data_IF_142749651253
#
_entry.id   IF_142749651253
#
_cell.length_a   1.000
_cell.length_b   1.000
_cell.length_c   1.000
_cell.angle_alpha   90.00
_cell.angle_beta   90.00
_cell.angle_gamma   90.00
#
_symmetry.space_group_name_H-M   'P 1'
#
loop_
_entity.id
_entity.type
_entity.pdbx_description
1 polymer ?
#
# COMPACT_ATOMS: atom_id res chain seq x y z
N UNK A 1 -25.09 -22.44 -0.01
CA UNK A 1 -25.93 -21.55 -0.53
C UNK A 1 -25.10 -20.37 -0.59
N UNK A 2 -24.52 -20.15 -2.03
CA UNK A 2 -23.76 -18.82 -2.30
C UNK A 2 -24.44 -17.39 -2.01
N UNK A 3 -24.18 -17.07 -0.81
CA UNK A 3 -25.02 -15.30 -0.87
C UNK A 3 -24.69 -14.76 -1.89
N UNK A 4 -26.05 -14.04 -2.24
CA UNK A 4 -25.67 -13.11 -3.67
C UNK A 4 -24.82 -12.02 -3.23
N UNK A 5 -24.27 -11.53 -2.21
CA UNK A 5 -23.32 -10.81 -2.15
C UNK A 5 -22.33 -11.01 -3.05
N UNK A 6 -21.62 -11.95 -2.67
CA UNK A 6 -20.21 -12.52 -3.77
C UNK A 6 -20.30 -12.58 -4.81
N UNK A 7 -21.20 -12.34 -5.64
CA UNK A 7 -20.96 -12.62 -7.10
C UNK A 7 -21.01 -11.37 -7.65
N UNK A 8 -20.99 -10.04 -7.39
CA UNK A 8 -20.37 -8.68 -7.95
C UNK A 8 -20.21 -7.98 -7.15
N UNK A 9 -19.33 -6.92 -7.59
CA UNK A 9 -18.33 -5.70 -7.25
C UNK A 9 -19.22 -4.81 -6.39
N UNK A 10 -18.71 -4.44 -5.32
CA UNK A 10 -19.32 -3.77 -3.98
C UNK A 10 -18.49 -2.54 -4.10
N UNK A 11 -18.69 -1.24 -3.80
CA UNK A 11 -18.42 0.02 -3.65
C UNK A 11 -17.75 -0.18 -2.05
N UNK A 12 -16.30 0.79 -2.08
CA UNK A 12 -16.21 0.48 -0.88
C UNK A 12 -16.17 2.13 -0.35
N UNK A 13 -16.54 2.58 0.99
CA UNK A 13 -16.10 3.94 1.25
C UNK A 13 -14.97 3.95 1.98
N UNK A 14 -14.62 5.32 1.62
CA UNK A 14 -12.99 6.02 1.99
C UNK A 14 -12.70 5.09 3.79
N UNK A 15 -11.88 4.51 3.93
CA UNK A 15 -10.83 4.23 4.54
C UNK A 15 -9.70 4.86 5.20
N UNK A 16 -10.21 6.01 5.65
CA UNK A 16 -9.11 7.00 5.85
C UNK A 16 -8.13 6.39 7.18
N UNK A 17 -6.90 7.22 7.19
CA UNK A 17 -6.08 6.29 8.34
C UNK A 17 -5.67 7.37 8.51
N UNK A 18 -5.00 7.37 10.09
CA UNK A 18 -4.33 8.46 10.87
C UNK A 18 -2.77 8.11 10.79
N UNK A 19 -2.02 9.00 10.22
CA UNK A 19 -0.58 8.98 10.51
C UNK A 19 0.16 9.98 10.92
N UNK A 20 1.39 9.67 11.58
CA UNK A 20 2.39 10.83 12.34
C UNK A 20 2.94 11.95 10.72
N UNK A 21 2.05 11.72 9.92
CA UNK A 21 2.87 12.77 8.84
C UNK A 21 1.40 13.19 8.30
N UNK A 22 1.60 14.61 7.38
CA UNK A 22 0.18 14.88 6.99
C UNK A 22 0.02 14.97 5.41
N UNK A 23 -1.06 14.87 5.12
CA UNK A 23 -1.44 14.78 3.62
C UNK A 23 -2.91 14.81 2.91
N UNK A 24 -3.72 14.20 1.96
CA UNK A 24 -4.76 13.59 1.79
C UNK A 24 -5.46 14.79 0.76
N UNK A 25 -4.76 15.96 0.90
CA UNK A 25 -5.43 16.34 -0.39
C UNK A 25 -5.89 16.30 -1.76
N UNK A 26 -4.56 15.68 -2.51
CA UNK A 26 -5.13 14.99 -3.87
C UNK A 26 -6.02 14.05 -3.92
N UNK A 27 -5.64 12.96 -2.33
CA UNK A 27 -7.30 11.99 -2.24
C UNK A 27 -8.54 12.17 -2.59
N UNK A 28 -8.78 13.42 -1.37
CA UNK A 28 -10.16 14.21 -1.68
C UNK A 28 -10.42 14.93 -2.63
N UNK A 29 -9.14 15.60 -3.55
CA UNK A 29 -9.74 16.16 -5.32
C UNK A 29 -10.04 15.38 -5.95
N UNK A 30 -9.42 13.73 -5.80
CA UNK A 30 -9.42 12.84 -6.66
C UNK A 30 -11.29 12.29 -6.39
N UNK A 31 -11.78 12.47 -5.21
CA UNK A 31 -12.60 12.36 -5.09
C UNK A 31 -14.07 13.49 -5.35
N UNK A 32 -13.55 14.33 -5.94
CA UNK A 32 -14.48 15.91 -6.32
C UNK A 32 -14.34 16.66 -4.85
N UNK A 33 -13.93 16.30 -3.78
CA UNK A 33 -13.90 17.37 -2.66
C UNK A 33 -12.72 18.66 -2.43
N UNK A 34 -13.49 19.42 -2.02
CA UNK A 34 -12.21 20.64 -1.80
C UNK A 34 -10.52 19.93 -1.21
N UNK A 35 -10.79 19.09 -0.67
CA UNK A 35 -9.40 18.78 -0.27
C UNK A 35 -8.39 19.29 0.63
N UNK A 36 -8.10 18.79 1.75
CA UNK A 36 -7.34 19.54 2.96
C UNK A 36 -6.44 18.61 3.30
N UNK A 37 -5.10 18.88 3.55
CA UNK A 37 -4.07 17.91 4.43
C UNK A 37 -4.19 18.56 5.85
N UNK A 38 -4.34 17.19 6.16
CA UNK A 38 -4.44 16.61 7.71
C UNK A 38 -4.07 15.00 8.21
N UNK A 39 -4.12 14.86 9.48
CA UNK A 39 -3.39 13.31 9.85
C UNK A 39 -3.97 12.02 9.30
N UNK A 40 -4.82 12.22 8.54
CA UNK A 40 -5.48 10.69 7.53
C UNK A 40 -5.09 10.92 6.18
N UNK A 41 -3.42 10.91 5.92
CA UNK A 41 -2.62 11.01 4.34
C UNK A 41 -3.00 9.96 3.37
N UNK A 42 -3.80 8.76 4.18
CA UNK A 42 -3.93 7.34 4.00
C UNK A 42 -5.48 7.20 3.28
N UNK A 43 -5.39 6.43 2.55
CA UNK A 43 -7.00 5.79 2.47
C UNK A 43 -7.00 4.22 2.11
N UNK A 44 -7.08 3.46 2.81
CA UNK A 44 -7.10 1.67 2.80
C UNK A 44 -8.30 1.22 1.63
N UNK A 45 -7.58 0.73 0.66
CA UNK A 45 -9.30 0.72 -0.24
C UNK A 45 -8.83 -0.90 -0.32
N UNK A 46 -10.64 -1.46 0.55
CA UNK A 46 -10.60 -2.57 0.29
C UNK A 46 -9.63 -3.86 1.32
N UNK A 47 -9.32 -3.02 2.23
CA UNK A 47 -8.69 -3.93 3.46
C UNK A 47 -9.39 -4.29 4.26
N UNK A 48 -8.65 -5.65 4.64
CA UNK A 48 -8.96 -6.36 5.89
C UNK A 48 -7.69 -6.35 6.73
N UNK A 49 -6.44 -5.50 6.74
CA UNK A 49 -5.64 -5.43 7.17
C UNK A 49 -5.93 -4.41 8.62
N UNK A 50 -5.76 -4.36 9.83
CA UNK A 50 -5.90 -3.61 10.79
C UNK A 50 -4.46 -2.61 10.97
N UNK A 51 -4.71 -1.04 10.24
CA UNK A 51 -3.33 0.38 10.45
C UNK A 51 -3.16 0.21 12.34
N UNK A 52 -1.77 -0.05 12.60
CA UNK A 52 -0.74 0.44 13.19
C UNK A 52 -0.24 1.06 14.16
N UNK A 53 -0.40 2.08 14.65
CA UNK A 53 -0.52 3.52 15.01
C UNK A 53 0.02 3.27 16.50
N UNK A 54 1.15 3.89 17.26
CA UNK A 54 1.52 3.71 18.40
C UNK A 54 1.10 5.00 18.90
N UNK A 55 0.41 4.72 20.43
CA UNK A 55 -0.33 5.51 21.28
C UNK A 55 -1.80 5.23 21.10
N UNK A 56 -2.15 4.88 19.94
CA UNK A 56 -3.56 4.70 19.44
C UNK A 56 -4.33 3.53 19.60
N UNK A 57 -5.40 3.22 20.19
CA UNK A 57 -5.90 2.37 20.40
C UNK A 57 -7.35 2.00 19.43
N UNK A 58 -7.39 1.56 18.37
CA UNK A 58 -8.20 1.52 17.02
C UNK A 58 -8.01 0.71 16.17
N UNK A 59 -8.98 -0.21 17.28
CA UNK A 59 -9.01 -1.86 16.61
C UNK A 59 -9.97 -1.87 15.53
N UNK A 60 -10.28 -0.97 14.74
CA UNK A 60 -10.50 -1.25 13.12
C UNK A 60 -10.00 0.05 12.78
N UNK A 61 -9.17 1.00 12.85
CA UNK A 61 -8.20 1.20 11.96
C UNK A 61 -7.83 0.58 10.79
N UNK A 62 -8.15 1.47 9.41
CA UNK A 62 -7.65 0.67 8.18
C UNK A 62 -8.81 -0.67 7.36
N UNK A 63 -9.70 -1.11 8.34
CA UNK A 63 -10.21 -2.39 7.87
C UNK A 63 -11.55 -1.39 6.81
N UNK A 64 -11.63 -1.61 5.55
CA UNK A 64 -12.67 -1.27 4.89
C UNK A 64 -13.69 -1.80 5.11
N UNK A 65 -15.20 -0.93 5.14
CA UNK A 65 -16.41 -0.31 4.61
C UNK A 65 -16.68 -0.39 3.41
N UNK A 66 -18.08 -2.01 3.17
CA UNK A 66 -18.65 -1.44 1.52
C UNK A 66 -19.63 -0.14 2.14
N UNK A 67 -20.43 -0.07 1.04
CA UNK A 67 -21.60 0.72 0.93
C UNK A 67 -22.90 0.76 1.94
N UNK A 68 -23.07 -0.46 2.45
CA UNK A 68 -24.12 -0.72 3.49
C UNK A 68 -23.67 -0.23 4.74
N UNK A 69 -22.34 -0.38 4.98
CA UNK A 69 -21.49 -0.09 6.48
C UNK A 69 -20.99 -1.38 6.49
N UNK A 70 -21.68 -2.59 6.28
CA UNK A 70 -20.04 -3.82 6.48
C UNK A 70 -19.20 -4.05 6.74
N UNK A 71 -18.90 -4.04 7.61
CA UNK A 71 -16.94 -4.52 7.27
C UNK A 71 -16.86 -5.83 6.43
N UNK A 72 -16.20 -5.53 5.38
CA UNK A 72 -15.33 -5.74 4.22
C UNK A 72 -15.13 -7.33 5.09
N UNK A 73 -14.19 -7.41 5.68
CA UNK A 73 -13.33 -8.42 6.44
C UNK A 73 -14.42 -9.17 6.95
N UNK A 74 -15.64 -8.67 7.70
CA UNK A 74 -16.82 -9.53 8.38
C UNK A 74 -17.53 -10.57 7.03
N UNK A 75 -18.19 -9.65 5.80
CA UNK A 75 -18.54 -10.78 4.30
C UNK A 75 -17.69 -11.50 3.85
N UNK A 76 -16.03 -11.33 3.88
CA UNK A 76 -15.51 -12.32 3.64
C UNK A 76 -14.66 -13.39 4.73
N UNK A 77 -15.54 -13.46 6.19
CA UNK A 77 -15.47 -14.56 6.79
C UNK A 77 -16.42 -15.27 6.94
N UNK A 78 -17.79 -14.81 6.82
CA UNK A 78 -19.19 -15.32 6.14
C UNK A 78 -19.28 -16.43 4.66
N UNK A 79 -18.46 -15.94 3.71
CA UNK A 79 -18.39 -16.65 2.64
C UNK A 79 -16.64 -16.42 2.04
N UNK A 80 -15.69 -16.96 2.58
CA UNK A 80 -14.70 -16.89 2.12
C UNK A 80 -14.27 -17.21 0.57
N UNK A 81 -15.20 -18.29 0.15
CA UNK A 81 -14.27 -18.73 -1.07
C UNK A 81 -15.18 -17.98 -2.36
N UNK A 82 -16.10 -17.40 -1.94
CA UNK A 82 -16.93 -16.32 -2.82
C UNK A 82 -16.29 -15.36 -2.60
N UNK A 83 -15.63 -14.53 -2.29
CA UNK A 83 -14.82 -13.63 -1.78
C UNK A 83 -13.42 -13.85 -2.62
N UNK A 84 -13.03 -15.26 -2.17
CA UNK A 84 -11.25 -15.18 -2.26
C UNK A 84 -11.27 -16.32 -3.02
N UNK A 85 -12.02 -16.84 -3.25
CA UNK A 85 -11.56 -18.19 -4.36
C UNK A 85 -10.76 -19.47 -3.92
N UNK A 86 -10.74 -20.48 -4.17
CA UNK A 86 -10.97 -22.11 -3.88
C UNK A 86 -9.61 -22.05 -2.70
N UNK A 87 -8.42 -21.33 -2.93
CA UNK A 87 -7.18 -21.05 -2.77
C UNK A 87 -7.38 -20.27 -1.75
N UNK A 88 -8.11 -19.84 -1.07
CA UNK A 88 -8.32 -18.69 0.01
C UNK A 88 -7.87 -18.89 1.39
N UNK A 89 -6.53 -19.78 1.55
CA UNK A 89 -6.09 -20.46 3.13
C UNK A 89 -5.86 -19.31 3.77
N UNK A 90 -6.83 -18.87 5.20
CA UNK A 90 -6.57 -18.19 5.96
C UNK A 90 -7.37 -16.43 6.47
N UNK A 91 -8.24 -16.68 5.00
CA UNK A 91 -9.22 -15.52 5.08
C UNK A 91 -8.47 -13.94 5.01
N UNK A 92 -7.01 -14.10 4.24
CA UNK A 92 -6.57 -12.97 3.34
C UNK A 92 -6.83 -12.28 2.07
N UNK A 93 -7.08 -11.25 2.13
CA UNK A 93 -6.81 -10.54 0.62
C UNK A 93 -5.48 -11.23 -0.23
N UNK A 94 -4.30 -11.42 0.57
CA UNK A 94 -2.94 -11.62 -0.05
C UNK A 94 -2.54 -9.82 0.05
N UNK A 95 -3.24 -9.24 -0.52
CA UNK A 95 -2.82 -7.44 -0.77
C UNK A 95 -3.20 -6.44 -0.05
N UNK A 96 -3.00 -5.55 0.50
CA UNK A 96 -3.19 -4.04 0.97
C UNK A 96 -2.69 -3.27 -0.18
N UNK A 97 -4.06 -2.69 -0.79
CA UNK A 97 -4.02 -1.13 -1.31
C UNK A 97 -3.95 -0.12 -0.79
N UNK A 98 -3.01 1.09 -0.81
CA UNK A 98 -3.91 2.48 -0.37
C UNK A 98 -3.62 3.29 -1.51
N UNK A 99 -4.52 4.30 -0.97
CA UNK A 99 -4.15 6.03 -1.62
C UNK A 99 -3.28 6.36 -1.02
N UNK A 100 -2.36 6.78 -0.89
CA UNK A 100 -1.34 7.36 -0.15
C UNK A 100 -1.09 8.72 -0.80
N UNK A 101 -1.05 9.80 0.11
CA UNK A 101 -1.09 11.47 -0.75
C UNK A 101 -0.11 12.09 0.71
N UNK A 102 1.49 11.73 0.69
CA UNK A 102 2.15 12.86 1.77
C UNK A 102 2.01 14.54 1.11
N UNK A 103 1.73 14.79 2.28
CA UNK A 103 2.46 16.66 1.72
C UNK A 103 3.71 17.55 2.46
N UNK A 104 4.61 16.27 3.02
CA UNK A 104 6.07 16.17 3.81
C UNK A 104 6.51 14.82 3.29
N UNK A 105 7.82 14.72 3.07
CA UNK A 105 8.72 13.70 3.07
C UNK A 105 8.05 13.08 3.99
N UNK A 106 8.09 11.45 4.04
CA UNK A 106 8.20 10.26 4.47
C UNK A 106 9.71 10.57 5.31
N UNK A 107 10.09 9.35 6.20
CA UNK A 107 11.75 9.30 7.07
C UNK A 107 12.21 8.41 6.27
N UNK A 108 13.28 7.64 5.99
CA UNK A 108 14.09 6.75 5.34
C UNK A 108 13.38 5.70 6.40
N UNK A 109 12.79 4.84 5.67
CA UNK A 109 12.60 3.27 6.46
C UNK A 109 12.77 1.86 5.11
N UNK A 110 12.17 0.83 5.76
CA UNK A 110 12.23 -0.29 4.94
C UNK A 110 11.48 -1.43 5.65
N UNK A 111 11.26 -2.81 4.97
CA UNK A 111 10.22 -3.78 5.18
C UNK A 111 10.70 -4.82 5.24
N UNK A 112 10.58 -5.62 6.16
CA UNK A 112 11.07 -7.22 6.34
C UNK A 112 10.28 -8.19 5.35
N UNK A 113 11.30 -8.81 4.96
CA UNK A 113 10.40 -10.05 3.63
C UNK A 113 9.81 -10.98 4.77
N UNK A 114 9.41 -11.60 3.98
CA UNK A 114 8.23 -12.88 4.61
C UNK A 114 9.36 -13.94 5.96
N UNK A 115 10.81 -14.48 5.33
CA UNK A 115 11.25 -15.16 6.67
C UNK A 115 11.59 -14.66 7.58
N UNK A 116 11.66 -13.11 7.14
CA UNK A 116 12.00 -12.09 8.99
C UNK A 116 10.75 -11.83 9.44
N UNK A 117 9.66 -11.84 8.84
CA UNK A 117 8.39 -11.50 9.22
C UNK A 117 7.47 -12.52 10.29
N UNK A 118 7.82 -13.89 9.48
CA UNK A 118 7.67 -14.89 10.40
C UNK A 118 8.61 -15.36 11.19
N UNK A 119 9.95 -15.08 11.34
CA UNK A 119 10.86 -15.51 12.34
C UNK A 119 10.40 -14.61 13.40
N UNK A 120 10.46 -13.18 13.45
CA UNK A 120 9.51 -12.29 14.23
C UNK A 120 8.60 -11.75 14.99
N UNK A 121 7.77 -11.37 13.82
CA UNK A 121 6.55 -11.16 14.04
C UNK A 121 5.43 -12.47 14.00
N UNK A 122 5.79 -13.93 13.59
CA UNK A 122 4.50 -14.53 13.23
C UNK A 122 3.88 -14.08 12.35
N UNK A 123 3.97 -13.72 11.33
CA UNK A 123 3.56 -12.87 9.85
C UNK A 123 4.10 -14.03 8.97
N UNK A 124 2.80 -14.57 8.30
CA UNK A 124 3.17 -14.92 6.74
C UNK A 124 3.62 -13.86 5.84
N UNK A 125 3.32 -12.53 6.71
CA UNK A 125 3.64 -11.70 4.88
C UNK A 125 4.76 -10.84 6.02
N UNK A 126 5.82 -10.63 4.69
CA UNK A 126 6.44 -8.94 4.83
C UNK A 126 5.57 -8.21 4.28
N UNK A 127 6.76 -6.62 3.18
CA UNK A 127 5.72 -5.97 3.15
C UNK A 127 6.80 -5.57 1.70
N UNK A 128 7.04 -6.44 0.77
CA UNK A 128 7.16 -5.88 -0.69
C UNK A 128 6.07 -5.00 -1.11
N UNK A 129 6.57 -4.37 -1.81
CA UNK A 129 5.55 -3.21 -2.24
C UNK A 129 5.60 -2.24 -3.64
N UNK A 130 5.03 -2.09 -4.32
CA UNK A 130 4.65 -1.55 -5.88
C UNK A 130 4.09 -0.15 -5.49
N UNK A 131 3.98 1.25 -6.30
CA UNK A 131 3.73 2.47 -6.32
C UNK A 131 3.36 2.90 -7.71
N UNK A 132 2.40 2.66 -7.89
CA UNK A 132 1.42 3.67 -9.01
C UNK A 132 1.03 5.07 -9.11
N UNK A 133 2.30 5.87 -9.70
CA UNK A 133 1.68 7.70 -9.43
C UNK A 133 0.57 7.95 -10.08
N UNK A 134 -0.73 8.11 -9.15
CA UNK A 134 -2.06 8.35 -9.72
C UNK A 134 -2.28 10.10 -10.22
N UNK A 135 -1.24 11.05 -9.27
CA UNK A 135 -1.27 12.15 -9.48
C UNK A 135 0.04 12.95 -9.05
N UNK A 136 0.40 14.39 -9.24
CA UNK A 136 1.56 15.14 -8.42
C UNK A 136 0.76 16.17 -8.23
N UNK A 137 1.30 17.03 -7.00
CA UNK A 137 1.21 18.83 -6.84
C UNK A 137 2.02 19.21 -7.82
N UNK A 138 2.64 18.84 -8.82
CA UNK A 138 3.26 19.49 -9.26
C UNK A 138 3.68 19.02 -10.44
N UNK A 139 4.70 19.20 -11.40
CA UNK A 139 4.45 18.50 -12.42
C UNK A 139 5.01 17.18 -12.76
N UNK A 140 5.99 17.23 -11.16
CA UNK A 140 7.08 15.97 -11.13
C UNK A 140 6.94 15.89 -9.29
N UNK A 141 6.73 15.12 -8.76
CA UNK A 141 7.49 14.58 -7.18
C UNK A 141 8.73 13.63 -7.56
N UNK A 142 9.09 13.33 -6.09
CA UNK A 142 10.44 12.57 -5.99
C UNK A 142 10.02 11.51 -5.13
N UNK A 143 11.23 10.60 -5.43
CA UNK A 143 11.66 9.30 -4.43
C UNK A 143 12.53 8.83 -4.01
N UNK A 144 13.24 8.24 -3.11
CA UNK A 144 14.26 7.78 -2.56
C UNK A 144 13.82 5.68 -2.23
N UNK A 145 15.16 4.92 -3.26
CA UNK A 145 14.95 4.00 -3.23
C UNK A 145 16.15 3.04 -3.66
N UNK A 146 16.48 2.51 -2.69
CA UNK A 146 17.39 1.61 -2.84
C UNK A 146 19.05 2.39 -2.51
N UNK A 147 20.12 1.85 -1.62
CA UNK A 147 21.15 1.85 -1.76
C UNK A 147 22.27 2.91 -2.91
N UNK A 148 22.96 3.59 -3.39
CA UNK A 148 23.34 4.25 -4.64
C UNK A 148 25.09 3.03 -4.60
N UNK A 149 25.09 3.12 -3.79
CA UNK A 149 26.38 2.18 -3.38
C UNK A 149 26.53 1.34 -2.10
N UNK A 150 27.29 0.24 -2.01
CA UNK A 150 27.24 -0.75 -0.86
C UNK A 150 27.33 0.01 -0.14
N UNK A 151 26.92 0.08 1.73
CA UNK A 151 27.01 0.36 2.70
C UNK A 151 27.22 -0.78 3.43
N UNK A 152 28.26 -0.90 4.91
CA UNK A 152 28.99 -1.85 5.32
C UNK A 152 27.69 -1.67 5.94
N UNK A 153 27.73 -2.29 7.37
CA UNK A 153 25.91 -2.65 8.28
C UNK A 153 26.73 -1.82 9.85
N UNK A 154 28.15 -1.44 10.11
CA UNK A 154 28.58 -0.59 10.53
C UNK A 154 28.25 1.13 10.65
N UNK A 155 28.53 1.41 9.59
CA UNK A 155 28.50 2.50 8.29
C UNK A 155 26.93 3.04 8.71
N UNK A 156 26.15 2.33 8.34
CA UNK A 156 24.79 2.41 8.14
C UNK A 156 24.06 2.31 9.90
N UNK A 157 24.20 1.51 10.88
CA UNK A 157 23.85 1.72 11.99
C UNK A 157 24.55 2.78 11.94
N UNK A 158 25.51 3.26 12.99
CA UNK A 158 26.18 4.76 12.79
C UNK A 158 25.39 5.58 12.57
N UNK A 159 25.01 5.76 11.37
CA UNK A 159 24.01 7.01 10.97
C UNK A 159 22.31 6.50 11.30
N UNK A 160 22.44 5.75 11.75
CA UNK A 160 20.74 5.54 12.49
C UNK A 160 20.72 5.97 14.02
N UNK A 161 22.27 5.41 14.25
CA UNK A 161 21.89 5.68 15.91
C UNK A 161 22.60 7.52 16.14
N UNK A 162 23.32 8.07 15.30
CA UNK A 162 23.58 9.46 15.14
C UNK A 162 22.42 10.33 15.15
N UNK A 163 21.38 9.55 14.35
CA UNK A 163 20.26 10.17 13.88
C UNK A 163 21.17 11.13 12.17
N UNK A 164 21.96 10.93 11.38
CA UNK A 164 22.03 11.48 10.40
C UNK A 164 21.68 11.25 9.39
N UNK A 165 20.49 12.17 9.35
CA UNK A 165 19.51 12.30 8.44
C UNK A 165 19.81 12.74 6.83
N UNK A 166 20.78 13.39 7.25
CA UNK A 166 21.75 14.06 5.49
C UNK A 166 22.11 12.62 4.91
N UNK A 167 23.11 11.94 5.80
CA UNK A 167 24.07 10.62 4.82
C UNK A 167 22.89 9.38 4.49
N UNK A 168 22.18 9.24 5.46
CA UNK A 168 20.50 8.24 5.20
C UNK A 168 20.33 8.56 3.93
N UNK A 169 19.43 10.30 3.55
CA UNK A 169 19.05 10.01 2.96
C UNK A 169 19.86 10.43 1.16
N UNK A 170 21.26 10.95 1.53
CA UNK A 170 22.34 11.03 0.39
C UNK A 170 22.59 9.85 -0.27
N UNK A 171 23.17 8.65 0.64
CA UNK A 171 22.98 7.06 0.21
C UNK A 171 22.11 6.71 -0.93
N UNK A 172 20.85 7.39 -0.86
CA UNK A 172 19.63 6.51 -1.80
C UNK A 172 19.64 7.20 -2.96
N UNK A 173 19.05 6.60 -3.88
CA UNK A 173 18.93 7.01 -5.58
C UNK A 173 17.42 7.71 -5.51
N UNK A 174 17.92 8.90 -5.95
CA UNK A 174 17.04 10.10 -5.80
C UNK A 174 15.84 9.57 -7.16
N UNK A 175 14.68 9.42 -7.63
CA UNK A 175 14.19 8.85 -8.47
C UNK A 175 12.98 10.34 -8.70
N UNK A 176 13.05 10.69 -10.07
CA UNK A 176 11.89 12.19 -10.41
C UNK A 176 11.00 10.87 -11.01
N UNK A 177 9.43 11.17 -9.77
CA UNK A 177 8.07 10.73 -10.39
C UNK A 177 7.41 11.31 -11.39
N UNK A 178 6.35 10.81 -12.31
CA UNK A 178 5.17 11.73 -12.77
C UNK A 178 4.35 10.83 -12.54
N UNK A 179 2.74 10.90 -12.63
CA UNK A 179 1.76 10.65 -13.23
C UNK A 179 1.97 9.08 -14.19
N UNK A 180 1.21 8.22 -13.78
CA UNK A 180 1.67 7.07 -14.78
C UNK A 180 2.99 6.19 -14.58
N UNK A 181 4.01 6.50 -13.88
CA UNK A 181 5.32 6.10 -13.31
C UNK A 181 4.52 4.99 -12.34
N UNK A 182 5.54 3.80 -12.58
CA UNK A 182 5.49 2.84 -11.82
C UNK A 182 6.93 2.60 -10.67
N UNK A 183 6.66 2.44 -9.90
CA UNK A 183 7.98 2.05 -9.16
C UNK A 183 7.90 1.09 -8.03
N UNK A 184 8.83 -0.28 -8.38
CA UNK A 184 8.72 -1.56 -7.34
C UNK A 184 9.75 -1.56 -6.33
N UNK A 185 9.44 -1.79 -5.21
CA UNK A 185 10.10 -1.66 -3.87
C UNK A 185 9.91 -3.23 -2.89
N UNK A 186 11.44 -4.02 -3.51
CA UNK A 186 11.14 -5.12 -2.59
C UNK A 186 11.26 -4.55 -1.34
N UNK A 187 11.07 -5.88 -0.27
CA UNK A 187 11.27 -5.84 1.15
C UNK A 187 12.87 -6.31 1.33
N UNK A 188 13.73 -5.29 2.30
CA UNK A 188 14.81 -5.33 2.74
C UNK A 188 15.26 -3.71 1.98
N UNK A 189 14.36 -3.14 0.53
CA UNK A 189 15.09 -2.08 0.08
C UNK A 189 14.62 -0.60 1.06
N UNK A 190 15.94 0.47 1.71
CA UNK A 190 15.75 1.39 2.44
C UNK A 190 15.21 2.47 0.82
N UNK A 191 14.31 3.14 1.65
CA UNK A 191 13.30 3.77 0.75
C UNK A 191 12.60 5.58 1.78
N UNK A 192 12.47 6.33 1.07
CA UNK A 192 11.33 7.12 1.61
C UNK A 192 10.54 7.93 0.07
N UNK A 193 9.19 8.10 0.46
CA UNK A 193 8.43 9.06 -0.29
C UNK A 193 8.50 10.19 -0.44
N UNK A 194 8.70 11.63 -1.29
CA UNK A 194 8.73 12.65 -1.40
C UNK A 194 7.25 13.65 -1.09
N UNK A 195 7.12 14.47 -0.92
CA UNK A 195 5.92 15.55 -1.00
C UNK A 195 5.14 15.48 -1.98
N UNK A 196 4.10 15.35 -2.33
CA UNK A 196 3.53 15.43 -3.35
C UNK A 196 3.35 14.77 -4.44
N UNK A 197 2.99 13.18 -3.87
CA UNK A 197 2.86 12.34 -4.97
C UNK A 197 1.58 11.24 -4.46
N UNK A 198 0.21 11.24 -5.04
CA UNK A 198 -0.69 10.87 -5.11
C UNK A 198 -0.05 9.28 -5.24
N UNK A 199 -0.02 8.18 -4.32
CA UNK A 199 0.14 6.67 -5.02
C UNK A 199 -0.52 5.85 -4.92
N UNK A 200 -1.22 5.13 -5.76
CA UNK A 200 -1.86 3.49 -5.48
C UNK A 200 -0.43 2.90 -5.06
N UNK A 201 -0.41 2.62 -3.80
CA UNK A 201 0.27 1.38 -3.08
C UNK A 201 -0.03 0.37 -3.14
N UNK A 202 0.33 -0.68 -3.62
CA UNK A 202 0.06 -1.82 -3.43
C UNK A 202 1.03 -2.87 -2.60
N UNK A 203 0.90 -3.70 -1.66
CA UNK A 203 1.49 -4.19 -0.96
C UNK A 203 1.17 -5.47 -0.50
N UNK A 204 1.68 -6.54 0.27
CA UNK A 204 2.12 -7.74 0.92
C UNK A 204 1.13 -7.32 2.77
N UNK A 205 0.01 -7.52 2.82
CA UNK A 205 -1.13 -7.06 3.57
C UNK A 205 -0.63 -7.07 4.96
N UNK A 206 0.39 -6.46 5.68
CA UNK A 206 0.91 -5.92 6.32
C UNK A 206 1.26 -4.09 6.96
N UNK A 207 1.28 -4.14 8.22
CA UNK A 207 2.10 -2.64 8.24
C UNK A 207 3.29 -2.24 9.35
N UNK A 208 4.27 -3.36 8.32
CA UNK A 208 5.31 -3.54 9.39
C UNK A 208 5.98 -2.32 8.77
N UNK A 209 6.98 -1.77 9.42
CA UNK A 209 8.08 -0.36 9.19
C UNK A 209 8.88 0.18 9.91
N UNK A 210 10.12 -0.44 9.45
CA UNK A 210 11.21 -0.38 10.52
C UNK A 210 11.93 0.84 9.63
N UNK A 211 12.21 2.25 10.93
CA UNK A 211 11.95 2.94 10.61
C UNK A 211 13.66 3.99 10.74
N UNK A 212 15.02 3.95 9.65
CA UNK A 212 15.41 4.43 10.54
C UNK A 212 16.24 5.91 10.65
N UNK A 213 14.97 6.44 9.89
CA UNK A 213 14.94 8.23 10.47
C UNK A 213 14.01 9.20 10.82
N UNK A 214 14.20 8.49 12.63
CA UNK A 214 12.80 9.09 13.54
C UNK A 214 13.22 10.13 13.79
N UNK A 215 14.22 11.34 14.05
CA UNK A 215 14.74 12.44 14.11
C UNK A 215 14.06 13.40 13.24
N UNK A 216 13.26 14.46 14.38
CA UNK A 216 12.43 15.32 13.40
C UNK A 216 11.20 14.87 12.86
N UNK A 217 10.98 13.60 13.50
CA UNK A 217 9.41 12.88 13.07
C UNK A 217 8.78 12.80 14.78
N UNK A 218 7.21 12.73 14.48
CA UNK A 218 6.39 11.88 15.89
C UNK A 218 7.12 10.58 16.10
N UNK A 219 7.79 10.09 16.11
CA UNK A 219 8.16 8.79 16.65
C UNK A 219 9.43 8.37 17.35
N UNK A 220 9.28 7.80 18.43
CA UNK A 220 10.07 7.16 19.52
C UNK A 220 10.97 6.02 19.33
N UNK A 221 12.24 6.46 19.53
CA UNK A 221 13.09 5.67 18.85
C UNK A 221 12.61 4.36 19.46
N UNK A 222 12.57 3.43 20.34
CA UNK A 222 12.09 2.34 20.63
C UNK A 222 11.07 1.71 20.08
N UNK A 223 9.83 2.41 19.05
CA UNK A 223 9.31 2.20 18.35
C UNK A 223 9.74 2.01 16.75
N UNK A 224 10.89 2.50 16.80
CA UNK A 224 11.41 2.64 14.89
C UNK A 224 11.66 1.29 14.57
N UNK A 225 12.15 0.24 15.45
CA UNK A 225 12.38 -1.18 14.64
C UNK A 225 11.21 -2.11 15.57
N UNK A 226 9.77 -1.44 15.55
CA UNK A 226 9.16 -2.69 15.57
C UNK A 226 9.03 -3.66 17.32
N UNK A 227 10.16 -2.87 18.08
CA UNK A 227 10.10 -3.63 19.24
C UNK A 227 11.21 -4.64 19.69
N UNK A 228 11.86 -4.98 18.36
CA UNK A 228 12.81 -5.94 17.92
C UNK A 228 14.78 -5.77 18.12
N UNK A 229 14.58 -4.50 18.57
CA UNK A 229 16.13 -3.61 18.46
C UNK A 229 16.78 -3.59 16.93
N UNK A 230 17.76 -2.74 17.13
CA UNK A 230 18.25 -2.56 16.10
C UNK A 230 19.39 -3.97 15.24
N UNK A 231 19.86 -4.28 16.55
CA UNK A 231 20.69 -5.49 16.09
C UNK A 231 20.35 -6.71 15.25
N UNK A 232 18.54 -7.18 15.23
CA UNK A 232 18.10 -7.85 14.50
C UNK A 232 17.54 -6.86 13.33
N UNK A 233 16.58 -5.89 13.77
CA UNK A 233 16.06 -5.20 12.91
C UNK A 233 17.08 -5.09 11.87
N UNK A 234 18.46 -4.81 11.43
CA UNK A 234 19.32 -4.57 10.59
C UNK A 234 19.45 -5.44 9.24
N UNK A 235 19.38 -7.02 10.38
CA UNK A 235 19.48 -8.12 9.22
C UNK A 235 18.28 -8.47 8.13
N UNK A 236 17.12 -7.50 8.26
CA UNK A 236 16.40 -7.52 6.97
C UNK A 236 16.47 -6.37 6.02
N UNK A 237 17.32 -5.25 5.85
CA UNK A 237 17.84 -4.62 5.35
C UNK A 237 19.02 -4.84 4.57
N UNK A 238 18.59 -4.40 3.20
CA UNK A 238 19.84 -4.68 1.80
C UNK A 238 20.51 -3.46 1.82
N UNK A 239 21.95 -3.70 2.15
CA UNK A 239 23.18 -2.57 2.20
C UNK A 239 23.56 -2.82 0.72
N UNK A 240 22.89 -3.76 -0.10
CA UNK A 240 23.80 -3.97 -1.51
C UNK A 240 23.68 -2.27 -2.47
N UNK A 241 24.20 -1.80 -3.38
CA UNK A 241 23.48 -1.00 -4.36
C UNK A 241 22.53 -1.72 -4.98
N UNK A 242 21.50 -0.74 -5.36
CA UNK A 242 20.43 -1.17 -5.90
C UNK A 242 20.50 -0.13 -6.98
N UNK A 243 19.71 -0.80 -7.97
CA UNK A 243 18.97 0.25 -9.07
C UNK A 243 17.42 0.36 -8.74
N UNK A 244 17.12 1.54 -8.65
CA UNK A 244 15.49 1.78 -8.92
C UNK A 244 14.63 0.85 -10.19
N UNK A 245 13.66 -0.30 -10.02
CA UNK A 245 13.14 -0.57 -10.57
C UNK A 245 11.73 -0.05 -10.82
N UNK A 246 11.70 0.58 -12.52
CA UNK A 246 10.26 1.49 -12.83
C UNK A 246 9.08 0.56 -13.95
N UNK A 247 8.85 -0.56 -13.29
CA UNK A 247 7.96 -1.34 -14.29
C UNK A 247 7.69 -2.26 -12.93
N UNK A 248 6.75 -3.01 -13.01
CA UNK A 248 6.04 -4.23 -12.19
C UNK A 248 6.73 -5.25 -13.26
N UNK A 249 7.85 -5.91 -12.31
CA UNK A 249 8.70 -7.59 -12.99
C UNK A 249 7.68 -8.59 -12.94
N UNK A 250 7.80 -9.67 -13.51
CA UNK A 250 6.99 -10.71 -13.42
C UNK A 250 6.93 -11.44 -11.88
N UNK A 251 8.34 -10.86 -11.23
CA UNK A 251 8.81 -11.43 -10.17
C UNK A 251 7.78 -11.01 -8.83
N UNK A 252 6.97 -10.17 -9.31
CA UNK A 252 5.96 -9.26 -8.51
C UNK A 252 4.76 -9.88 -8.36
N UNK A 253 4.21 -10.83 -9.17
CA UNK A 253 3.22 -11.75 -8.95
C UNK A 253 3.36 -12.49 -8.30
N UNK A 254 4.61 -12.94 -7.14
CA UNK A 254 4.49 -13.37 -6.13
C UNK A 254 3.89 -12.68 -4.84
N UNK A 255 3.53 -11.46 -4.97
CA UNK A 255 2.94 -10.48 -4.02
C UNK A 255 1.99 -10.07 -4.71
N UNK A 256 1.90 -9.55 -5.85
CA UNK A 256 0.62 -8.49 -6.09
C UNK A 256 0.57 -8.18 -7.76
N UNK A 257 -0.17 -8.20 -8.55
CA UNK A 257 -0.21 -7.23 -9.59
C UNK A 257 -0.91 -6.14 -9.95
N UNK A 258 -0.83 -4.98 -10.99
CA UNK A 258 -1.67 -4.12 -11.25
C UNK A 258 -1.77 -4.42 -12.34
N UNK A 259 -2.76 -3.89 -13.31
CA UNK A 259 -3.61 -3.43 -14.50
C UNK A 259 -4.33 -2.38 -14.74
N UNK A 260 -4.92 -1.73 -16.18
CA UNK A 260 -5.87 -1.13 -16.09
C UNK A 260 -7.25 -2.13 -16.88
N UNK A 261 -6.98 -3.27 -16.33
CA UNK A 261 -8.33 -4.14 -17.06
C UNK A 261 -9.02 -4.13 -16.31
N UNK A 262 -10.67 -3.68 -17.24
CA UNK A 262 -11.72 -3.48 -16.19
C UNK A 262 -12.74 -5.04 -16.45
N UNK A 263 -12.10 -6.15 -15.73
CA UNK A 263 -12.34 -7.17 -15.80
C UNK A 263 -12.08 -7.99 -14.40
N UNK A 264 -13.31 -9.31 -13.89
CA UNK A 264 -13.04 -10.18 -12.88
C UNK A 264 -11.42 -11.05 -13.66
N UNK A 265 -10.71 -10.78 -12.39
CA UNK A 265 -9.80 -11.74 -12.64
C UNK A 265 -10.00 -13.66 -11.98
N UNK A 266 -11.32 -14.12 -11.88
CA UNK A 266 -11.35 -15.48 -10.38
C UNK A 266 -10.66 -14.91 -9.19
N UNK A 267 -10.47 -14.25 -8.65
CA UNK A 267 -10.00 -13.97 -7.43
C UNK A 267 -10.22 -12.19 -7.20
N UNK A 268 -9.85 -12.12 -5.87
CA UNK A 268 -10.56 -11.51 -5.08
C UNK A 268 -9.52 -9.96 -5.60
N UNK A 269 -9.88 -9.09 -6.00
CA UNK A 269 -9.56 -7.79 -6.82
C UNK A 269 -10.00 -6.14 -5.85
N UNK A 270 -9.05 -5.39 -6.29
CA UNK A 270 -9.39 -4.17 -5.60
C UNK A 270 -9.34 -3.12 -6.99
N UNK A 271 -10.55 -1.91 -7.07
CA UNK A 271 -10.70 -1.40 -8.12
C UNK A 271 -10.62 0.27 -8.31
N UNK A 272 -10.02 0.95 -8.63
CA UNK A 272 -9.79 1.95 -8.20
C UNK A 272 -10.09 2.85 -10.08
N UNK A 273 -11.57 3.47 -9.66
CA UNK A 273 -11.24 4.52 -10.91
C UNK A 273 -10.56 5.37 -10.89
N UNK A 274 -9.87 5.50 -11.95
CA UNK A 274 -8.32 6.64 -12.00
C UNK A 274 -8.75 7.62 -12.93
N UNK A 275 -10.46 7.62 -13.59
CA UNK A 275 -10.58 8.90 -14.81
C UNK A 275 -11.89 8.17 -15.09
N UNK A 276 -12.73 9.17 -15.38
CA UNK A 276 -14.20 8.96 -16.04
C UNK A 276 -14.94 9.19 -15.16
N UNK A 277 -16.33 8.60 -16.07
CA UNK A 277 -17.81 8.75 -15.11
C UNK A 277 -18.81 7.74 -15.49
N UNK A 278 -19.38 6.78 -15.34
CA UNK A 278 -19.82 5.97 -15.62
C UNK A 278 -20.80 4.80 -14.90
N UNK A 279 -20.23 3.60 -14.93
CA UNK A 279 -21.21 2.35 -13.94
C UNK A 279 -19.99 1.26 -13.78
N UNK A 280 -20.35 0.63 -12.66
CA UNK A 280 -19.79 -0.81 -12.55
C UNK A 280 -20.63 -1.29 -12.22
N UNK A 281 -20.88 -2.58 -12.74
CA UNK A 281 -22.52 -3.51 -12.48
C UNK A 281 -23.38 -2.49 -12.52
N UNK A 282 -23.99 -1.77 -13.22
CA UNK A 282 -24.86 -1.02 -12.79
C UNK A 282 -25.31 -0.06 -12.59
N UNK A 283 -23.78 0.23 -11.12
CA UNK A 283 -23.83 1.44 -10.03
C UNK A 283 -22.99 2.47 -10.40
N UNK A 284 -23.69 4.02 -10.19
CA UNK A 284 -22.94 4.50 -10.65
C UNK A 284 -21.33 4.81 -10.57
N UNK A 285 -20.51 5.35 -10.99
CA UNK A 285 -19.02 5.10 -10.96
C UNK A 285 -18.00 6.55 -11.32
N UNK A 286 -17.48 6.69 -10.93
CA UNK A 286 -16.91 8.25 -11.12
C UNK A 286 -15.15 8.26 -11.01
N UNK A 287 -14.78 9.04 -11.04
CA UNK A 287 -13.06 9.03 -10.91
C UNK A 287 -12.87 9.40 -9.54
N UNK A 288 -12.18 8.72 -8.27
CA UNK A 288 -11.97 8.51 -7.15
C UNK A 288 -12.85 7.39 -6.63
N UNK A 289 -14.01 6.79 -6.91
CA UNK A 289 -14.82 5.68 -6.92
C UNK A 289 -13.58 4.22 -6.65
N UNK A 290 -13.88 3.54 -5.45
CA UNK A 290 -13.30 2.21 -5.25
C UNK A 290 -14.59 1.06 -5.07
N UNK A 291 -13.99 -0.26 -5.76
CA UNK A 291 -14.78 -1.28 -5.55
C UNK A 291 -13.73 -2.29 -5.32
N UNK A 292 -14.49 -2.88 -4.76
CA UNK A 292 -14.09 -4.67 -4.45
C UNK A 292 -14.45 -5.84 -5.23
N UNK A 293 -13.98 -6.48 -6.07
CA UNK A 293 -14.72 -7.58 -7.08
C UNK A 293 -14.51 -8.79 -6.24
N UNK A 294 -15.19 -9.75 -5.87
CA UNK A 294 -15.28 -10.98 -5.39
C UNK A 294 -14.72 -12.17 -6.52
N UNK A 295 -13.94 -13.27 -5.85
CA UNK A 295 -13.34 -13.95 -6.87
C UNK A 295 -14.60 -14.93 -7.38
N UNK A 296 -16.00 -14.96 -7.47
CA UNK A 296 -16.95 -15.45 -7.52
C UNK A 296 -17.80 -14.81 -8.77
N UNK A 297 -17.37 -13.49 -8.91
CA UNK A 297 -17.91 -12.55 -9.94
C UNK A 297 -17.50 -13.00 -11.10
N UNK A 298 -18.34 -13.13 -12.01
CA UNK A 298 -17.70 -14.09 -13.21
C UNK A 298 -17.63 -13.11 -14.83
N UNK A 299 -18.73 -12.34 -14.59
CA UNK A 299 -18.86 -10.93 -14.96
C UNK A 299 -19.63 -9.90 -14.93
N UNK A 300 -18.34 -8.23 -15.25
CA UNK A 300 -18.68 -7.11 -14.61
C UNK A 300 -18.79 -6.41 -16.09
N UNK A 301 -20.18 -5.48 -15.77
CA UNK A 301 -20.75 -4.79 -17.40
C UNK A 301 -19.86 -3.35 -16.42
N UNK A 302 -18.72 -2.67 -17.65
CA UNK A 302 -18.03 -1.34 -16.97
C UNK A 302 -18.33 -0.69 -18.05
N UNK A 303 -18.27 0.64 -17.97
CA UNK A 303 -19.10 1.56 -18.60
C UNK A 303 -17.88 2.11 -19.75
N UNK A 304 -17.27 2.36 -20.71
CA UNK A 304 -16.36 2.26 -21.78
C UNK A 304 -15.49 3.53 -21.39
N UNK A 305 -16.15 4.59 -20.81
CA UNK A 305 -15.86 5.78 -20.54
C UNK A 305 -14.77 5.90 -18.82
N UNK A 306 -14.92 4.98 -18.05
CA UNK A 306 -14.19 4.69 -17.13
C UNK A 306 -13.04 4.04 -17.09
N UNK A 307 -11.82 4.67 -16.83
CA UNK A 307 -10.44 4.14 -16.63
C UNK A 307 -10.13 3.34 -15.50
N UNK A 308 -10.01 2.44 -15.22
CA UNK A 308 -9.89 1.67 -13.90
C UNK A 308 -8.40 1.34 -13.50
N UNK A 309 -7.82 1.41 -12.33
CA UNK A 309 -6.79 0.36 -12.04
C UNK A 309 -6.90 -0.76 -11.16
N UNK A 310 -6.84 -2.27 -11.83
CA UNK A 310 -7.04 -3.18 -11.47
C UNK A 310 -5.73 -3.99 -10.09
N UNK A 311 -6.05 -3.80 -8.86
CA UNK A 311 -4.86 -4.38 -8.04
C UNK A 311 -5.37 -5.88 -7.70
N UNK A 312 -4.71 -6.54 -7.80
CA UNK A 312 -4.65 -8.19 -7.27
C UNK A 312 -3.62 -8.66 -6.38
N UNK A 313 -4.10 -9.50 -5.28
CA UNK A 313 -3.34 -10.19 -4.99
C UNK A 313 -2.14 -10.99 -5.42
N UNK A 314 -1.65 -12.36 -4.34
CA UNK A 314 -0.51 -13.08 -5.10
C UNK A 314 -1.01 -14.17 -6.56
N UNK A 315 -0.12 -14.29 -7.18
CA UNK A 315 -1.07 -15.42 -8.32
C UNK A 315 -1.36 -16.74 -7.83
N UNK A 316 -2.41 -17.75 -7.36
CA UNK A 316 -2.12 -19.14 -7.35
C UNK A 316 -1.33 -19.62 -7.71
N UNK A 317 -0.11 -20.36 -6.54
CA UNK A 317 0.66 -21.54 -7.29
C UNK A 317 0.16 -22.06 -7.69
#
# INVERSE_FOLDING_TARGET
>A
MVTLLSVRPRRVTPTRVYRFYRGGLLIDRMRGQPGVDSEYPEDWVGSVTVASNPGRDEPLAGLSRLDDGSLLRDEIAADPEGWLGADAAGGSTGVLVKLLDPAERLPVHFHPDRSFAATNFGSAYGKTEAWIVVATRGEESEVWIGLREPVDSETYRGWIDDQDRASLLASLNRVPVRTGDVVYVPAGTPHAIGAGALIAELQEPTDFSIVCEWAGFPIRPEDSHLGIGWDAALSALDLRAHTPIRELPDAAREFFWADELAEPAGRFAVWIVLDGSGSVDGAPARTGDCFVVPAAAEQVEVSSGLRILRCLGPEPG
#
